data_IF_081148374009
#
_entry.id   IF_081148374009
#
_cell.length_a   1.000
_cell.length_b   1.000
_cell.length_c   1.000
_cell.angle_alpha   90.00
_cell.angle_beta   90.00
_cell.angle_gamma   90.00
#
_symmetry.space_group_name_H-M   'P 1'
#
loop_
_entity.id
_entity.type
_entity.pdbx_description
1 polymer ?
#
# COMPACT_ATOMS: atom_id res chain seq x y z
N UNK A 1 -6.17 -74.67 15.81
CA UNK A 1 -6.59 -73.80 14.73
C UNK A 1 -6.66 -72.48 15.87
N UNK A 2 -5.86 -71.61 16.01
CA UNK A 2 -5.99 -70.85 17.02
C UNK A 2 -6.49 -69.53 16.55
N UNK A 3 -7.61 -68.64 17.03
CA UNK A 3 -8.42 -67.56 16.96
C UNK A 3 -7.29 -66.52 17.44
N UNK A 4 -6.97 -65.83 16.20
CA UNK A 4 -6.84 -64.32 16.87
C UNK A 4 -7.79 -63.31 16.69
N UNK A 5 -8.10 -62.79 17.75
CA UNK A 5 -9.46 -61.67 17.72
C UNK A 5 -9.17 -60.94 17.06
N UNK A 6 -10.08 -60.50 16.12
CA UNK A 6 -10.06 -59.27 15.43
C UNK A 6 -11.03 -57.80 16.18
N UNK A 7 -9.78 -57.49 16.43
CA UNK A 7 -10.75 -55.63 16.74
C UNK A 7 -11.19 -55.44 16.03
N UNK A 8 -12.47 -55.10 16.22
CA UNK A 8 -13.32 -53.88 15.47
C UNK A 8 -13.37 -52.47 16.04
N UNK A 9 -13.04 -51.57 15.05
CA UNK A 9 -12.95 -50.04 15.27
C UNK A 9 -14.12 -49.93 15.47
N UNK A 10 -15.25 -49.83 16.08
CA UNK A 10 -16.94 -49.14 16.10
C UNK A 10 -15.86 -47.42 15.87
N UNK A 11 -16.68 -46.95 14.59
CA UNK A 11 -16.92 -44.97 14.51
C UNK A 11 -17.40 -44.89 14.74
N UNK A 12 -17.89 -44.38 16.50
CA UNK A 12 -18.68 -43.87 17.15
C UNK A 12 -18.60 -42.10 16.49
N UNK A 13 -20.02 -41.48 16.06
CA UNK A 13 -19.69 -40.12 16.09
C UNK A 13 -19.59 -39.24 16.74
N UNK A 14 -19.20 -38.38 17.44
CA UNK A 14 -18.72 -37.74 18.59
C UNK A 14 -20.28 -36.23 18.64
N UNK A 15 -20.73 -36.46 19.97
CA UNK A 15 -21.56 -35.26 20.45
C UNK A 15 -20.95 -34.00 19.93
N UNK A 16 -21.69 -33.14 19.73
CA UNK A 16 -20.75 -31.78 19.59
C UNK A 16 -20.12 -30.88 20.81
N UNK A 17 -20.49 -31.46 21.79
CA UNK A 17 -20.00 -31.13 23.16
C UNK A 17 -18.93 -32.30 23.12
N UNK A 18 -18.73 -33.55 22.98
CA UNK A 18 -17.75 -33.86 23.05
C UNK A 18 -16.16 -33.61 22.07
N UNK A 19 -16.81 -32.98 20.71
CA UNK A 19 -15.44 -32.41 20.12
C UNK A 19 -15.08 -31.20 20.32
N UNK A 20 -15.68 -30.67 21.30
CA UNK A 20 -15.42 -29.30 22.05
C UNK A 20 -14.35 -29.37 23.13
N UNK A 21 -14.97 -30.51 24.01
CA UNK A 21 -13.83 -31.11 24.99
C UNK A 21 -12.92 -31.95 24.30
N UNK A 22 -12.89 -32.08 23.36
CA UNK A 22 -11.63 -32.69 23.13
C UNK A 22 -10.29 -31.35 21.93
N UNK A 23 -11.25 -30.57 21.44
CA UNK A 23 -10.45 -29.15 21.27
C UNK A 23 -10.20 -28.49 22.17
N UNK A 24 -10.95 -28.32 23.62
CA UNK A 24 -10.42 -27.20 24.28
C UNK A 24 -8.65 -28.30 25.36
N UNK A 25 -8.93 -29.71 25.43
CA UNK A 25 -8.02 -30.72 25.99
C UNK A 25 -6.70 -30.55 24.90
N UNK A 26 -6.84 -30.29 24.22
CA UNK A 26 -5.66 -30.48 23.23
C UNK A 26 -5.14 -28.68 22.98
N UNK A 27 -5.66 -27.62 23.37
CA UNK A 27 -5.26 -26.51 23.84
C UNK A 27 -4.56 -26.46 24.57
N UNK A 28 -5.13 -27.00 25.82
CA UNK A 28 -4.64 -27.18 27.04
C UNK A 28 -3.17 -28.05 27.37
N UNK A 29 -3.35 -29.49 26.62
CA UNK A 29 -2.07 -29.85 26.58
C UNK A 29 -0.78 -29.03 25.53
N UNK A 30 -1.29 -28.45 24.38
CA UNK A 30 0.08 -27.57 23.55
C UNK A 30 0.34 -26.15 25.16
N UNK A 31 -0.34 -25.81 25.72
CA UNK A 31 -0.09 -25.01 26.43
C UNK A 31 0.93 -25.40 27.91
N UNK A 32 0.85 -26.52 28.20
CA UNK A 32 1.70 -27.59 28.77
C UNK A 32 2.62 -27.67 27.78
N UNK A 33 3.04 -28.20 26.71
CA UNK A 33 4.07 -28.50 26.10
C UNK A 33 5.23 -27.33 25.86
N UNK A 34 3.90 -25.66 25.30
CA UNK A 34 4.76 -24.72 25.35
C UNK A 34 5.44 -24.42 26.82
N UNK A 35 4.86 -24.51 27.92
CA UNK A 35 5.85 -24.04 29.38
C UNK A 35 6.67 -25.07 29.39
N UNK A 36 6.65 -26.51 29.44
CA UNK A 36 7.43 -27.10 29.38
C UNK A 36 8.71 -27.11 28.81
N UNK A 37 8.46 -26.71 27.19
CA UNK A 37 10.00 -26.35 26.33
C UNK A 37 10.59 -24.83 26.85
N UNK A 38 9.68 -24.16 27.68
CA UNK A 38 10.06 -23.01 28.06
C UNK A 38 10.89 -23.14 29.41
N UNK A 39 10.39 -24.20 30.26
CA UNK A 39 11.35 -24.22 31.44
C UNK A 39 12.60 -25.70 31.24
N UNK A 40 12.71 -25.83 30.09
CA UNK A 40 13.39 -26.75 29.89
C UNK A 40 13.49 -28.10 30.34
N UNK A 41 12.34 -28.28 30.92
CA UNK A 41 11.77 -29.93 31.63
C UNK A 41 11.27 -30.70 30.52
N UNK A 42 11.75 -30.35 29.16
CA UNK A 42 10.91 -31.00 28.27
C UNK A 42 12.40 -32.14 27.49
N UNK A 43 12.11 -33.32 27.55
CA UNK A 43 12.58 -34.80 26.51
C UNK A 43 13.89 -34.26 25.61
N UNK A 44 13.42 -33.19 25.12
CA UNK A 44 13.88 -32.62 23.59
C UNK A 44 13.68 -31.01 23.46
N UNK A 45 14.87 -29.90 24.28
CA UNK A 45 15.25 -29.03 24.07
C UNK A 45 15.82 -28.75 22.46
N UNK A 46 14.61 -28.04 21.47
CA UNK A 46 15.71 -27.81 20.75
C UNK A 46 16.34 -26.25 20.64
N UNK A 47 17.25 -26.10 19.90
CA UNK A 47 18.08 -24.91 19.76
C UNK A 47 18.11 -23.80 19.35
N UNK A 48 17.60 -22.61 19.65
CA UNK A 48 18.19 -22.12 18.54
C UNK A 48 17.26 -21.78 17.54
N UNK A 49 17.21 -21.68 15.92
CA UNK A 49 16.07 -21.48 15.14
C UNK A 49 15.34 -22.44 15.08
N UNK A 50 15.40 -24.06 15.39
CA UNK A 50 14.52 -25.04 15.43
C UNK A 50 14.13 -24.41 17.01
N UNK A 51 14.39 -23.94 17.88
CA UNK A 51 13.02 -23.83 19.47
C UNK A 51 12.07 -22.78 18.74
N UNK A 52 12.74 -21.45 17.74
CA UNK A 52 11.11 -20.81 17.28
C UNK A 52 10.35 -21.55 16.13
N UNK A 53 11.12 -22.25 15.59
CA UNK A 53 9.93 -22.68 14.45
C UNK A 53 8.86 -23.85 15.37
N UNK A 54 9.48 -24.38 16.20
CA UNK A 54 8.48 -24.95 17.50
C UNK A 54 7.30 -24.67 18.19
N UNK A 55 8.30 -23.50 18.51
CA UNK A 55 6.91 -22.29 19.07
C UNK A 55 6.10 -21.78 18.35
N UNK A 56 6.33 -21.44 16.69
CA UNK A 56 5.38 -21.06 15.85
C UNK A 56 4.41 -21.95 15.22
N UNK A 57 4.76 -22.99 15.45
CA UNK A 57 4.23 -24.38 15.00
C UNK A 57 3.18 -24.47 16.24
N UNK A 58 3.31 -24.35 17.35
CA UNK A 58 2.62 -24.50 18.55
C UNK A 58 1.49 -23.13 18.24
N UNK A 59 1.98 -22.08 18.24
CA UNK A 59 0.74 -20.83 18.43
C UNK A 59 0.25 -21.24 16.97
N UNK A 60 0.72 -21.64 15.86
CA UNK A 60 -0.82 -22.03 14.82
C UNK A 60 -1.60 -22.51 14.85
N UNK A 61 -1.39 -23.92 15.49
CA UNK A 61 -2.26 -25.03 15.93
C UNK A 61 -2.85 -24.66 16.95
N UNK A 62 -2.43 -24.00 18.15
CA UNK A 62 -3.15 -23.38 19.40
C UNK A 62 -4.22 -22.44 18.67
N UNK A 63 -4.37 -21.79 18.08
CA UNK A 63 -5.10 -20.25 16.88
C UNK A 63 -5.88 -21.25 16.39
N UNK A 64 -5.54 -21.91 15.64
CA UNK A 64 -6.09 -23.02 14.61
C UNK A 64 -7.24 -23.80 15.78
N UNK A 65 -7.59 -24.37 16.82
CA UNK A 65 -8.58 -24.81 17.70
C UNK A 65 -9.19 -24.04 18.19
N UNK A 66 -8.51 -22.94 18.73
CA UNK A 66 -9.25 -21.59 19.36
C UNK A 66 -9.72 -20.66 18.41
N UNK A 67 -9.96 -21.12 17.16
CA UNK A 67 -10.64 -20.27 16.28
C UNK A 67 -12.11 -21.26 16.16
N UNK A 68 -11.97 -22.27 16.74
CA UNK A 68 -13.63 -23.13 16.50
C UNK A 68 -14.17 -22.85 17.63
N UNK A 69 -13.82 -22.00 18.53
CA UNK A 69 -14.46 -21.43 19.47
C UNK A 69 -14.60 -19.55 19.31
N UNK A 70 -14.27 -18.86 18.96
CA UNK A 70 -13.90 -18.06 19.14
C UNK A 70 -14.06 -17.28 17.40
N UNK A 71 -14.77 -18.39 16.73
CA UNK A 71 -14.85 -17.79 14.77
C UNK A 71 -13.73 -17.31 14.20
N UNK A 72 -14.18 -17.37 13.20
CA UNK A 72 -12.68 -17.31 11.80
C UNK A 72 -12.85 -15.73 11.61
N UNK A 73 -12.04 -14.68 11.63
CA UNK A 73 -11.87 -13.96 11.15
C UNK A 73 -11.07 -13.64 9.35
N UNK A 74 -11.92 -13.21 8.61
CA UNK A 74 -11.46 -13.08 7.13
C UNK A 74 -11.23 -11.45 6.88
N UNK A 75 -9.37 -11.59 6.67
CA UNK A 75 -9.29 -9.90 6.43
C UNK A 75 -9.11 -10.02 4.81
N UNK A 76 -9.13 -9.19 3.98
CA UNK A 76 -8.57 -9.33 2.72
C UNK A 76 -7.81 -7.63 2.48
N UNK A 77 -6.75 -7.47 1.88
CA UNK A 77 -6.27 -6.22 1.36
C UNK A 77 -6.73 -5.97 -0.14
N UNK A 78 -6.62 -5.00 -0.37
CA UNK A 78 -6.95 -5.22 -1.77
C UNK A 78 -5.64 -3.76 -2.27
N UNK A 79 -5.30 -4.01 -3.54
CA UNK A 79 -4.20 -2.35 -3.76
C UNK A 79 -4.79 -1.90 -4.91
N UNK A 80 -4.99 -0.76 -5.43
CA UNK A 80 -5.57 -0.26 -6.52
C UNK A 80 -4.54 1.01 -7.13
N UNK A 81 -4.50 1.04 -7.84
CA UNK A 81 -3.63 2.07 -8.62
C UNK A 81 -4.40 3.08 -9.41
N UNK A 82 -4.29 4.79 -8.80
CA UNK A 82 -4.67 5.43 -9.45
C UNK A 82 -4.10 6.31 -10.14
N UNK A 83 -4.07 6.52 -11.75
CA UNK A 83 -3.28 7.38 -12.94
C UNK A 83 -4.37 8.95 -12.59
N UNK A 84 -3.27 9.84 -12.34
CA UNK A 84 -3.84 11.57 -11.95
C UNK A 84 -3.27 12.39 -12.56
N UNK A 85 -3.44 13.10 -13.85
CA UNK A 85 -2.64 14.20 -14.34
C UNK A 85 -3.25 15.80 -14.16
N UNK A 86 -2.95 16.55 -13.11
CA UNK A 86 -2.84 17.72 -13.33
C UNK A 86 -3.17 18.48 -14.40
N UNK A 87 -4.16 19.09 -14.89
CA UNK A 87 -4.32 19.76 -15.81
C UNK A 87 -4.26 21.58 -15.57
N UNK A 88 -3.03 22.25 -16.74
CA UNK A 88 -2.64 23.38 -16.27
C UNK A 88 -3.62 24.47 -15.69
N UNK A 89 -3.79 24.54 -14.34
CA UNK A 89 -4.36 25.64 -13.76
C UNK A 89 -3.85 25.57 -12.15
N UNK A 90 -4.06 27.06 -11.27
CA UNK A 90 -3.55 27.03 -10.39
C UNK A 90 -3.70 26.61 -9.31
N UNK A 91 -4.91 26.04 -8.82
CA UNK A 91 -5.63 24.73 -8.22
C UNK A 91 -6.38 24.13 -8.58
N UNK A 92 -6.19 23.06 -8.49
CA UNK A 92 -7.46 21.64 -9.11
C UNK A 92 -7.49 20.88 -7.71
N UNK A 93 -8.82 20.92 -7.36
CA UNK A 93 -9.51 19.69 -6.26
C UNK A 93 -10.34 19.01 -7.27
N UNK A 94 -9.98 17.60 -7.01
CA UNK A 94 -10.98 16.61 -8.29
C UNK A 94 -10.69 15.21 -7.23
N UNK A 95 -12.00 14.21 -7.65
CA UNK A 95 -11.98 13.45 -7.13
C UNK A 95 -11.32 12.03 -7.08
N UNK A 96 -10.59 11.68 -6.75
CA UNK A 96 -9.77 10.24 -6.90
C UNK A 96 -10.09 8.88 -7.29
N UNK A 97 -11.40 8.89 -6.04
CA UNK A 97 -12.51 7.68 -5.79
C UNK A 97 -12.94 8.14 -4.57
N UNK A 98 -13.76 7.17 -4.29
CA UNK A 98 -15.05 6.95 -3.12
C UNK A 98 -14.66 5.58 -2.58
N UNK A 99 -14.51 5.68 -1.44
CA UNK A 99 -14.86 4.74 -0.28
C UNK A 99 -15.83 4.51 0.65
N UNK A 100 -16.35 3.17 0.13
CA UNK A 100 -17.54 2.76 1.33
C UNK A 100 -16.84 1.52 2.04
N UNK A 101 -17.47 1.56 3.51
CA UNK A 101 -17.31 0.64 4.27
C UNK A 101 -17.52 -1.05 4.07
N UNK A 102 -18.58 -1.09 3.35
CA UNK A 102 -19.37 -2.15 2.47
C UNK A 102 -18.97 -2.20 1.41
N UNK A 103 -18.31 -1.52 0.58
CA UNK A 103 -17.87 -2.41 -0.81
C UNK A 103 -16.73 -1.73 -1.37
N UNK A 104 -15.95 -1.30 -0.46
CA UNK A 104 -14.48 -0.96 -0.64
C UNK A 104 -14.14 0.47 -1.23
N UNK A 105 -13.34 0.05 -2.18
CA UNK A 105 -12.65 1.44 -3.26
C UNK A 105 -14.35 1.55 -4.45
N UNK A 106 -15.01 2.80 -4.90
CA UNK A 106 -15.27 2.32 -5.57
C UNK A 106 -15.19 4.09 -6.58
N UNK A 107 -15.73 4.00 -8.10
CA UNK A 107 -15.49 4.62 -9.05
C UNK A 107 -15.57 6.20 -8.81
N UNK A 108 -15.07 7.48 -8.88
CA UNK A 108 -15.31 8.98 -8.72
C UNK A 108 -17.19 8.91 -8.90
N UNK A 109 -17.65 7.90 -9.88
CA UNK A 109 -18.92 8.17 -10.35
C UNK A 109 -19.99 7.79 -9.36
N UNK A 110 -19.87 6.66 -8.50
CA UNK A 110 -20.59 5.70 -7.41
C UNK A 110 -20.92 6.98 -6.40
N UNK A 111 -22.24 7.53 -6.61
CA UNK A 111 -22.19 7.85 -5.02
C UNK A 111 -22.47 7.11 -4.01
N UNK A 112 -22.46 5.86 -3.42
CA UNK A 112 -22.25 5.44 -2.26
C UNK A 112 -21.66 5.24 -1.49
N UNK A 113 -20.19 6.00 -1.84
CA UNK A 113 -19.12 6.25 -1.01
C UNK A 113 -18.50 7.49 -0.65
N UNK A 114 -18.01 7.63 0.25
CA UNK A 114 -17.36 8.92 0.91
C UNK A 114 -16.11 9.02 -0.42
N UNK A 115 -16.11 10.70 -1.01
CA UNK A 115 -14.84 11.31 -1.82
C UNK A 115 -13.74 11.74 -1.10
N UNK A 116 -12.59 10.93 -1.53
CA UNK A 116 -11.19 10.60 -1.92
C UNK A 116 -10.73 11.79 -2.60
N UNK A 117 -10.60 13.16 -2.09
CA UNK A 117 -10.20 13.61 -3.12
C UNK A 117 -8.68 14.18 -2.92
N UNK A 118 -8.05 14.68 -4.18
CA UNK A 118 -6.68 15.19 -4.81
C UNK A 118 -6.56 16.69 -4.42
N UNK A 119 -5.93 17.42 -3.73
CA UNK A 119 -5.81 18.66 -4.34
C UNK A 119 -4.35 19.22 -4.50
N UNK A 120 -4.20 19.86 -5.48
CA UNK A 120 -3.10 20.29 -6.51
C UNK A 120 -2.90 21.59 -6.10
N UNK A 121 -1.73 22.49 -5.37
CA UNK A 121 -1.74 23.56 -5.09
C UNK A 121 -0.44 24.03 -5.62
N UNK A 122 -0.38 24.95 -6.69
CA UNK A 122 0.94 25.80 -7.00
C UNK A 122 0.88 26.92 -6.52
N UNK A 123 1.94 26.72 -5.41
CA UNK A 123 2.50 27.52 -4.69
C UNK A 123 3.19 28.74 -5.82
N UNK A 124 2.66 29.98 -6.86
CA UNK A 124 3.16 30.48 -7.45
C UNK A 124 4.51 31.24 -7.18
N UNK A 125 5.36 31.12 -6.07
CA UNK A 125 6.45 31.26 -5.95
C UNK A 125 8.02 31.76 -6.98
N UNK A 126 7.76 31.18 -8.10
CA UNK A 126 8.37 31.21 -9.15
C UNK A 126 8.18 32.21 -9.59
N UNK A 127 6.91 32.77 -10.02
CA UNK A 127 6.43 34.32 -10.96
C UNK A 127 7.26 35.48 -10.07
N UNK A 128 7.84 35.59 -9.07
CA UNK A 128 8.56 36.44 -8.10
C UNK A 128 10.00 36.76 -9.55
N UNK A 129 10.46 35.25 -9.61
CA UNK A 129 11.76 35.09 -10.41
C UNK A 129 12.17 36.58 -11.61
N UNK A 130 12.47 37.42 -11.59
CA UNK A 130 12.45 38.19 -12.75
C UNK A 130 13.62 37.77 -13.60
N UNK A 131 13.80 37.03 -13.61
CA UNK A 131 15.22 36.08 -14.65
C UNK A 131 14.04 35.51 -15.72
N UNK A 132 13.03 34.60 -15.02
CA UNK A 132 12.14 33.77 -15.67
C UNK A 132 11.28 33.99 -16.53
N UNK A 133 10.62 35.83 -16.22
CA UNK A 133 9.94 36.65 -17.02
C UNK A 133 10.77 36.84 -17.73
N UNK A 134 12.03 37.55 -17.46
CA UNK A 134 12.72 37.68 -19.21
C UNK A 134 12.84 36.66 -20.15
N UNK A 135 13.06 35.63 -19.36
CA UNK A 135 12.87 34.57 -20.60
C UNK A 135 11.37 34.03 -21.17
N UNK A 136 11.10 34.13 -20.79
CA UNK A 136 9.30 33.78 -21.76
C UNK A 136 8.34 34.43 -21.99
N UNK A 137 9.21 36.23 -22.04
CA UNK A 137 8.44 37.60 -22.71
C UNK A 137 9.07 37.54 -23.83
N UNK A 138 9.50 37.24 -24.65
CA UNK A 138 10.34 37.38 -25.95
C UNK A 138 9.43 36.32 -26.84
N UNK A 139 7.81 36.55 -27.46
CA UNK A 139 6.77 36.20 -28.10
C UNK A 139 6.83 36.63 -29.42
N UNK A 140 7.97 37.96 -29.53
CA UNK A 140 7.51 38.46 -30.98
C UNK A 140 8.16 38.48 -31.97
N UNK A 141 9.34 37.40 -32.09
CA UNK A 141 10.22 37.72 -33.08
C UNK A 141 10.45 35.57 -33.28
N UNK A 142 10.23 35.41 -34.27
CA UNK A 142 9.99 33.92 -35.06
C UNK A 142 11.34 33.71 -35.07
N UNK A 143 12.24 33.06 -33.94
CA UNK A 143 13.76 32.99 -34.36
C UNK A 143 13.44 31.08 -34.45
N UNK A 144 13.87 30.81 -35.44
CA UNK A 144 13.92 28.82 -36.13
C UNK A 144 14.82 28.47 -35.35
N UNK A 145 15.74 29.15 -34.48
CA UNK A 145 17.03 27.94 -33.44
C UNK A 145 16.64 28.29 -31.96
N UNK A 146 15.50 28.08 -31.53
CA UNK A 146 14.84 28.09 -30.08
C UNK A 146 13.67 26.47 -29.77
N UNK A 147 13.82 26.30 -28.47
CA UNK A 147 13.36 25.21 -28.20
C UNK A 147 12.31 25.89 -26.97
N UNK A 148 11.34 25.28 -26.82
CA UNK A 148 10.87 25.45 -25.74
C UNK A 148 10.47 24.10 -25.01
N UNK A 149 10.89 24.63 -23.50
CA UNK A 149 10.67 24.02 -22.51
C UNK A 149 9.93 24.59 -21.32
N UNK A 150 9.05 23.69 -20.60
CA UNK A 150 8.41 24.09 -19.45
C UNK A 150 8.88 23.95 -18.06
N UNK A 151 9.59 24.91 -16.94
CA UNK A 151 10.01 24.87 -16.07
C UNK A 151 9.60 24.02 -15.09
N UNK A 152 9.99 22.86 -14.22
CA UNK A 152 9.26 22.26 -12.99
C UNK A 152 9.28 23.36 -11.85
N UNK A 153 8.39 23.31 -11.57
CA UNK A 153 7.47 23.70 -10.10
C UNK A 153 7.13 23.41 -9.39
N UNK A 154 7.64 23.25 -8.13
CA UNK A 154 7.29 23.01 -6.68
C UNK A 154 5.69 23.16 -6.57
N UNK A 155 5.08 22.17 -6.74
CA UNK A 155 3.37 21.91 -6.23
C UNK A 155 3.10 21.09 -5.24
N UNK A 156 2.54 21.41 -4.06
CA UNK A 156 1.49 20.96 -3.31
C UNK A 156 0.46 20.16 -3.30
N UNK A 157 0.82 18.44 -2.89
CA UNK A 157 -0.40 17.67 -3.34
C UNK A 157 -0.52 17.24 -2.13
N UNK A 158 -2.31 17.12 -2.01
CA UNK A 158 -2.91 16.72 -0.30
C UNK A 158 -3.71 15.85 -1.00
N UNK A 159 -3.66 14.68 -0.68
CA UNK A 159 -4.99 13.56 -0.42
C UNK A 159 -5.83 13.42 0.75
N UNK A 160 -7.38 14.37 0.98
CA UNK A 160 -7.89 14.67 1.94
C UNK A 160 -8.94 13.36 1.37
N UNK A 161 -9.53 12.94 2.70
CA UNK A 161 -11.23 12.05 3.13
C UNK A 161 -11.45 12.90 3.58
N UNK A 162 -13.37 12.92 3.70
CA UNK A 162 -13.98 13.14 4.38
C UNK A 162 -13.66 13.50 5.86
N UNK A 163 -12.69 12.86 6.50
CA UNK A 163 -12.24 12.93 7.58
C UNK A 163 -11.22 13.38 8.06
N UNK A 164 -9.84 13.39 7.41
CA UNK A 164 -8.71 13.54 7.59
C UNK A 164 -7.98 14.04 6.82
N UNK A 165 -6.63 14.65 6.38
CA UNK A 165 -5.59 14.56 5.32
C UNK A 165 -4.97 12.97 5.31
N UNK A 166 -4.49 11.97 4.45
CA UNK A 166 -4.26 10.95 4.06
C UNK A 166 -2.91 11.00 3.63
N UNK A 167 -2.81 12.11 3.23
CA UNK A 167 -0.81 12.28 2.30
C UNK A 167 -0.86 13.99 1.78
N UNK A 168 -0.12 14.47 2.41
CA UNK A 168 0.44 15.90 2.19
C UNK A 168 1.76 15.62 1.51
N UNK A 169 2.54 15.93 0.23
CA UNK A 169 3.88 16.02 0.06
C UNK A 169 3.99 17.32 -1.13
N UNK A 170 4.71 17.83 -1.62
CA UNK A 170 5.46 18.44 -2.66
C UNK A 170 6.28 18.22 -3.71
N UNK A 171 5.95 17.88 -4.39
CA UNK A 171 6.57 17.29 -5.90
C UNK A 171 6.72 18.56 -7.19
N UNK A 172 7.80 18.36 -7.90
CA UNK A 172 8.50 19.09 -8.74
C UNK A 172 6.98 18.94 -10.13
N UNK A 173 6.15 19.61 -10.96
CA UNK A 173 5.50 19.47 -12.28
C UNK A 173 6.13 20.70 -13.25
N UNK A 174 5.79 20.02 -14.27
CA UNK A 174 6.64 20.71 -15.34
C UNK A 174 4.80 21.43 -16.17
N UNK A 175 3.94 21.03 -15.53
CA UNK A 175 2.57 21.23 -16.58
C UNK A 175 2.09 22.76 -15.52
N UNK A 176 2.42 23.51 -14.36
CA UNK A 176 2.14 24.45 -13.85
C UNK A 176 3.30 25.37 -14.12
N UNK A 177 4.71 25.26 -14.57
CA UNK A 177 5.85 26.13 -15.14
C UNK A 177 5.62 26.98 -15.86
N UNK A 178 6.36 27.73 -15.98
CA UNK A 178 6.51 28.72 -17.28
C UNK A 178 7.29 28.53 -18.58
N UNK A 179 6.53 28.40 -19.37
CA UNK A 179 6.96 28.13 -20.79
C UNK A 179 8.11 29.37 -21.11
N UNK A 180 9.21 28.79 -21.30
CA UNK A 180 10.86 29.22 -21.23
C UNK A 180 11.23 29.07 -22.60
N UNK A 181 11.68 29.75 -23.31
CA UNK A 181 12.35 29.77 -24.24
C UNK A 181 13.89 29.31 -24.54
N UNK A 182 14.52 28.09 -24.81
CA UNK A 182 16.01 28.25 -25.04
C UNK A 182 16.66 28.21 -26.13
N UNK A 183 18.08 28.85 -26.43
CA UNK A 183 18.56 28.84 -27.80
C UNK A 183 19.20 27.44 -27.76
N UNK A 184 18.86 26.73 -29.02
CA UNK A 184 19.30 24.80 -29.85
C UNK A 184 20.69 25.04 -29.11
N UNK A 185 21.70 25.87 -29.33
CA UNK A 185 22.69 26.33 -29.21
C UNK A 185 23.23 25.54 -27.93
N UNK A 186 22.66 25.51 -26.83
CA UNK A 186 22.83 25.50 -25.16
C UNK A 186 22.13 23.93 -24.61
N UNK A 187 21.68 23.47 -25.61
CA UNK A 187 20.91 22.38 -25.63
C UNK A 187 21.87 20.79 -26.32
N UNK A 188 22.11 21.34 -27.23
CA UNK A 188 23.31 20.50 -28.72
C UNK A 188 24.69 20.99 -27.84
N UNK A 189 24.96 20.04 -26.91
CA UNK A 189 26.37 20.10 -26.99
C UNK A 189 27.21 19.14 -28.20
N UNK A 190 28.14 18.89 -28.85
CA UNK A 190 28.75 18.30 -29.43
C UNK A 190 28.57 17.39 -30.29
N UNK A 191 27.32 16.14 -29.78
CA UNK A 191 26.91 15.20 -30.09
C UNK A 191 25.80 14.88 -30.40
N UNK A 192 24.99 16.09 -30.74
CA UNK A 192 23.34 16.31 -30.74
C UNK A 192 22.37 15.52 -30.05
N UNK A 193 23.06 15.30 -29.13
CA UNK A 193 21.89 14.48 -28.10
C UNK A 193 21.24 14.72 -27.14
N UNK A 194 19.83 15.40 -27.23
CA UNK A 194 19.51 15.79 -26.56
C UNK A 194 18.86 14.50 -25.31
N UNK A 195 19.30 14.97 -23.91
CA UNK A 195 19.11 14.42 -23.11
C UNK A 195 18.48 14.78 -21.84
N UNK A 196 17.12 14.29 -22.21
CA UNK A 196 15.90 14.45 -20.84
C UNK A 196 16.71 14.37 -19.45
N UNK A 197 16.90 14.68 -18.60
CA UNK A 197 16.82 14.22 -17.57
C UNK A 197 15.90 13.34 -17.30
N UNK A 198 15.62 11.90 -16.57
CA UNK A 198 14.63 11.29 -16.13
C UNK A 198 14.78 11.39 -14.68
N UNK A 199 13.67 11.98 -13.78
CA UNK A 199 13.15 11.63 -12.79
C UNK A 199 12.11 10.32 -13.13
#
# INVERSE_FOLDING_TARGET
FIRVPVHKTVVIEKSLEDKAREAADFIFTLRKRRLELISGDADFVAEGKAAEAVFKEIDKLENEYLTLFVGKEFKQTFINWYDYAPSAGDSQTSILFRFSPSKGVLSPSDLSGSPVLISVTNENNWQGIELLSKLSIEKDIQRTDVVYYRLPVPVSIRINDSQAELFSQTLTFHQFGPLVRFPAKFILDDYGKIIFPND
#
